data_IF_227368770223
#
_entry.id   IF_227368770223
#
_cell.length_a   1.000
_cell.length_b   1.000
_cell.length_c   1.000
_cell.angle_alpha   90.00
_cell.angle_beta   90.00
_cell.angle_gamma   90.00
#
_symmetry.space_group_name_H-M   'P 1'
#
loop_
_entity.id
_entity.type
_entity.pdbx_description
1 polymer ?
#
# COMPACT_ATOMS: atom_id res chain seq x y z
N UNK A 1 25.14 14.64 14.09
CA UNK A 1 24.49 13.16 13.60
C UNK A 1 22.87 13.43 12.78
N UNK A 2 22.85 12.59 11.30
CA UNK A 2 21.96 13.30 10.84
C UNK A 2 21.16 12.39 11.11
N UNK A 3 20.12 12.51 10.93
CA UNK A 3 18.57 12.09 10.99
C UNK A 3 17.76 12.20 9.93
N UNK A 4 18.04 10.86 8.87
CA UNK A 4 18.03 10.20 7.82
C UNK A 4 16.48 10.33 7.72
N UNK A 5 15.77 11.36 7.04
CA UNK A 5 14.31 11.29 7.05
C UNK A 5 14.26 10.53 5.90
N UNK A 6 13.35 9.33 6.50
CA UNK A 6 12.74 8.20 5.67
C UNK A 6 11.83 8.99 4.85
N UNK A 7 11.82 9.35 3.68
CA UNK A 7 11.14 9.99 2.66
C UNK A 7 9.45 8.84 2.48
N UNK A 8 8.98 9.38 3.36
CA UNK A 8 7.43 9.02 3.57
C UNK A 8 7.05 9.46 1.30
N UNK A 9 6.67 8.49 0.91
CA UNK A 9 6.29 8.45 -0.56
C UNK A 9 6.57 9.56 -1.15
N UNK A 10 7.68 9.79 -1.70
CA UNK A 10 8.19 10.94 -2.17
C UNK A 10 7.45 11.95 -2.59
N UNK A 11 7.45 13.20 -2.88
CA UNK A 11 6.58 13.46 -3.68
C UNK A 11 8.09 14.53 -5.03
N UNK A 12 7.48 13.91 -6.21
CA UNK A 12 8.08 13.79 -7.12
C UNK A 12 8.79 15.64 -7.88
N UNK A 13 7.18 16.23 -7.89
CA UNK A 13 7.32 17.68 -7.52
C UNK A 13 8.02 18.48 -7.06
N UNK A 14 9.09 18.45 -7.02
CA UNK A 14 9.66 20.15 -5.86
C UNK A 14 10.48 21.31 -6.64
N UNK A 15 10.13 22.39 -6.32
CA UNK A 15 10.72 23.53 -6.73
C UNK A 15 11.91 23.61 -6.48
N UNK A 16 12.84 24.67 -7.09
CA UNK A 16 14.51 24.84 -7.20
C UNK A 16 14.94 24.89 -5.57
N UNK A 17 13.75 25.12 -5.09
CA UNK A 17 14.16 25.44 -3.27
C UNK A 17 14.00 23.91 -2.64
N UNK A 18 14.17 22.87 -3.31
CA UNK A 18 13.73 21.44 -2.85
C UNK A 18 12.10 21.03 -2.00
N UNK A 19 11.54 22.27 -1.91
CA UNK A 19 9.56 22.28 -1.64
C UNK A 19 9.09 21.39 -2.42
N UNK A 20 8.12 20.65 -1.82
CA UNK A 20 6.84 20.23 -2.63
C UNK A 20 6.08 21.52 -3.46
N UNK A 21 6.06 21.25 -4.44
CA UNK A 21 5.03 21.95 -5.64
C UNK A 21 3.68 21.60 -5.30
N UNK A 22 3.12 20.27 -4.31
CA UNK A 22 2.07 19.53 -4.39
C UNK A 22 2.03 19.91 -2.67
N UNK A 23 0.52 19.55 -2.28
CA UNK A 23 0.28 19.90 -0.82
C UNK A 23 -1.37 18.62 -0.67
N UNK A 24 -1.12 18.06 0.80
CA UNK A 24 -1.89 17.06 0.79
C UNK A 24 -3.47 17.11 0.21
N UNK A 25 -4.16 16.41 0.29
CA UNK A 25 -5.90 17.16 -0.48
C UNK A 25 -6.44 16.34 0.83
N UNK A 26 -7.57 17.09 1.50
CA UNK A 26 -7.98 16.80 2.07
C UNK A 26 -8.94 15.31 2.20
N UNK A 27 -9.83 14.69 2.58
CA UNK A 27 -10.64 13.07 2.28
C UNK A 27 -12.43 13.93 1.34
N UNK A 28 -12.51 14.95 2.16
CA UNK A 28 -13.31 15.31 0.99
C UNK A 28 -13.34 15.57 -0.17
N UNK A 29 -12.26 16.49 -0.63
CA UNK A 29 -12.00 16.85 -2.21
C UNK A 29 -11.71 15.90 -3.31
N UNK A 30 -11.13 14.48 -2.63
CA UNK A 30 -10.64 13.48 -3.02
C UNK A 30 -11.21 12.84 -4.47
N UNK A 31 -12.73 12.79 -4.25
CA UNK A 31 -13.99 12.17 -4.81
C UNK A 31 -13.85 13.65 -6.12
N UNK A 32 -14.36 14.77 -5.91
CA UNK A 32 -14.27 15.81 -7.35
C UNK A 32 -12.98 15.82 -7.93
N UNK A 33 -11.74 15.61 -7.20
CA UNK A 33 -10.76 15.20 -7.72
C UNK A 33 -10.15 14.35 -8.97
N UNK A 34 -10.57 13.38 -8.17
CA UNK A 34 -10.73 11.97 -9.22
C UNK A 34 -11.55 12.31 -10.28
N UNK A 35 -12.80 12.42 -10.28
CA UNK A 35 -13.88 12.70 -11.37
C UNK A 35 -13.30 14.05 -12.29
N UNK A 36 -12.32 15.03 -12.10
CA UNK A 36 -11.99 15.83 -12.81
C UNK A 36 -10.99 14.86 -13.40
N UNK A 37 -10.09 14.29 -13.01
CA UNK A 37 -8.78 13.34 -13.63
C UNK A 37 -9.42 12.34 -14.50
N UNK A 38 -11.02 11.82 -14.19
CA UNK A 38 -11.69 10.71 -15.09
C UNK A 38 -12.09 11.70 -16.53
N UNK A 39 -12.07 12.54 -16.46
CA UNK A 39 -12.71 13.81 -17.46
C UNK A 39 -11.83 14.31 -18.39
N UNK A 40 -10.37 13.74 -18.13
CA UNK A 40 -9.49 14.64 -18.25
C UNK A 40 -8.87 13.03 -19.20
N UNK A 41 -8.65 12.46 -18.17
CA UNK A 41 -8.16 11.03 -19.04
C UNK A 41 -8.94 10.38 -19.88
N UNK A 42 -10.06 9.90 -19.74
CA UNK A 42 -11.06 9.21 -20.14
C UNK A 42 -10.67 7.80 -19.83
N UNK A 43 -10.27 7.75 -18.29
CA UNK A 43 -9.78 6.30 -17.27
C UNK A 43 -11.02 6.25 -16.32
N UNK A 44 -11.59 5.22 -15.78
CA UNK A 44 -13.09 5.44 -15.30
C UNK A 44 -11.98 4.58 -13.74
N UNK A 45 -12.33 5.29 -12.64
CA UNK A 45 -11.50 4.97 -11.54
C UNK A 45 -12.74 4.29 -10.58
N UNK A 46 -13.85 3.97 -11.13
CA UNK A 46 -15.16 3.70 -9.82
C UNK A 46 -14.77 2.80 -8.27
N UNK A 47 -15.32 3.81 -7.49
CA UNK A 47 -15.07 3.75 -6.12
C UNK A 47 -15.86 1.89 -6.45
N UNK A 48 -14.94 0.89 -6.14
CA UNK A 48 -15.21 -0.50 -5.82
C UNK A 48 -14.88 -0.64 -4.52
N UNK A 49 -15.78 -1.08 -3.67
CA UNK A 49 -15.22 -1.07 -1.74
C UNK A 49 -14.68 -1.87 -1.08
N UNK A 50 -15.03 -2.92 -1.73
CA UNK A 50 -14.34 -4.59 -1.26
C UNK A 50 -13.57 -5.40 -2.30
N UNK A 51 -12.91 -5.94 -0.82
CA UNK A 51 -11.69 -6.87 -1.89
C UNK A 51 -12.74 -8.25 -2.00
N UNK A 52 -13.72 -8.44 -1.62
CA UNK A 52 -14.22 -9.53 -2.32
C UNK A 52 -15.36 -9.14 -3.38
N UNK A 53 -15.23 -8.26 -4.10
CA UNK A 53 -15.54 -7.99 -5.06
C UNK A 53 -14.81 -8.77 -6.29
N UNK A 54 -15.59 -9.15 -7.49
CA UNK A 54 -14.71 -9.46 -8.77
C UNK A 54 -14.21 -8.71 -9.52
N UNK A 55 -14.16 -7.16 -9.31
CA UNK A 55 -13.62 -6.12 -9.92
C UNK A 55 -12.81 -5.23 -8.64
N UNK A 56 -11.30 -5.08 -9.48
CA UNK A 56 -9.99 -4.33 -9.00
C UNK A 56 -10.62 -3.29 -8.60
N UNK A 57 -10.65 -2.67 -7.22
CA UNK A 57 -10.26 -1.22 -6.70
C UNK A 57 -9.25 -0.44 -7.44
N UNK A 58 -9.85 0.79 -8.03
CA UNK A 58 -8.53 1.83 -8.86
C UNK A 58 -8.27 2.55 -7.88
N UNK A 59 -8.68 2.56 -6.63
CA UNK A 59 -8.60 3.81 -5.78
C UNK A 59 -7.50 2.84 -4.57
N UNK A 60 -5.89 3.15 -4.90
CA UNK A 60 -4.85 2.64 -3.79
C UNK A 60 -4.64 2.92 -2.65
N UNK A 61 -3.82 2.56 -1.97
CA UNK A 61 -3.10 3.29 -0.53
C UNK A 61 -4.17 3.65 0.10
N UNK A 62 -4.17 5.18 0.67
CA UNK A 62 -4.55 6.14 1.40
C UNK A 62 -5.80 6.84 0.74
N UNK A 63 -5.64 6.69 -0.98
CA UNK A 63 -6.45 8.19 -1.55
C UNK A 63 -8.25 7.54 -1.30
N UNK A 64 -8.60 5.85 -1.04
CA UNK A 64 -10.08 5.13 -0.99
C UNK A 64 -10.25 5.02 0.51
N UNK A 65 -9.26 5.55 1.13
CA UNK A 65 -9.55 5.06 2.88
C UNK A 65 -10.18 6.30 3.65
N UNK A 66 -11.04 6.19 4.22
CA UNK A 66 -11.71 7.03 5.47
C UNK A 66 -11.49 7.00 6.63
N UNK A 67 -11.45 5.61 6.96
CA UNK A 67 -11.31 4.96 7.91
C UNK A 67 -9.99 3.51 7.67
N UNK A 68 -9.34 3.43 8.80
CA UNK A 68 -8.92 2.38 9.15
C UNK A 68 -9.79 0.80 8.87
N UNK A 69 -9.09 -0.31 8.62
CA UNK A 69 -10.14 -1.55 8.59
C UNK A 69 -10.75 -1.94 9.42
N UNK A 70 -10.01 -1.30 11.18
CA UNK A 70 -10.84 -1.89 12.18
C UNK A 70 -11.80 -0.49 12.42
N UNK A 71 -12.20 0.82 11.73
CA UNK A 71 -12.72 1.53 11.87
C UNK A 71 -12.61 2.63 13.13
N UNK A 72 -11.05 2.60 13.35
CA UNK A 72 -10.96 3.58 14.61
C UNK A 72 -10.36 4.55 14.33
N UNK A 73 -9.50 4.89 13.25
CA UNK A 73 -8.71 6.17 12.93
C UNK A 73 -9.27 6.16 11.78
N UNK A 74 -10.22 7.59 11.40
CA UNK A 74 -10.35 8.47 10.40
C UNK A 74 -9.24 9.48 10.02
N UNK A 75 -8.97 9.21 8.77
CA UNK A 75 -7.82 9.94 7.66
C UNK A 75 -8.77 11.18 7.51
N UNK A 76 -8.40 12.09 7.79
CA UNK A 76 -8.83 13.69 7.15
C UNK A 76 -8.45 14.01 5.92
N UNK A 77 -6.90 13.41 5.56
CA UNK A 77 -6.33 14.33 4.42
C UNK A 77 -5.55 12.70 3.83
N UNK A 78 -5.07 13.03 2.15
CA UNK A 78 -3.98 11.64 1.52
C UNK A 78 -2.94 12.67 1.29
N UNK A 79 -1.85 12.29 0.90
CA UNK A 79 -0.48 12.92 0.92
C UNK A 79 -0.63 12.73 -0.79
N UNK A 80 -1.06 12.17 -1.78
CA UNK A 80 -0.99 11.60 -2.65
C UNK A 80 -2.49 11.24 -3.41
N UNK A 81 -2.79 10.84 -4.43
CA UNK A 81 -3.79 9.91 -5.27
C UNK A 81 -3.13 8.62 -6.30
N UNK A 82 -3.30 7.74 -5.49
CA UNK A 82 -2.64 6.38 -5.96
C UNK A 82 -3.79 5.77 -6.64
N UNK A 83 -3.69 5.52 -8.02
CA UNK A 83 -5.01 5.38 -9.47
C UNK A 83 -4.07 3.94 -9.59
N UNK A 84 -4.76 3.04 -10.07
CA UNK A 84 -4.43 1.83 -10.80
C UNK A 84 -4.62 2.07 -11.83
N UNK A 85 -3.93 1.66 -13.23
CA UNK A 85 -4.23 1.34 -14.08
C UNK A 85 -3.87 0.26 -15.25
N UNK A 86 -4.82 -0.66 -15.62
CA UNK A 86 -4.62 -1.83 -16.48
C UNK A 86 -3.77 -1.51 -17.65
N UNK A 87 -1.87 -1.76 -17.27
CA UNK A 87 -1.22 -1.99 -18.46
C UNK A 87 -1.42 -2.75 -19.89
N UNK A 88 -2.42 -3.56 -19.04
CA UNK A 88 -2.97 -4.48 -20.87
C UNK A 88 -4.07 -3.66 -21.64
N UNK A 89 -4.28 -2.40 -21.06
CA UNK A 89 -5.70 -1.71 -22.00
C UNK A 89 -5.43 -0.21 -22.28
N UNK A 90 -4.25 0.26 -21.04
CA UNK A 90 -3.51 1.60 -21.16
C UNK A 90 -2.02 1.57 -21.83
N UNK A 91 -1.39 1.94 -22.44
CA UNK A 91 -0.13 2.31 -23.21
C UNK A 91 0.07 3.50 -22.34
N UNK A 92 1.48 3.31 -21.25
CA UNK A 92 1.60 3.98 -20.05
C UNK A 92 2.33 5.41 -20.92
N UNK A 93 3.48 5.09 -21.65
CA UNK A 93 4.14 6.07 -23.22
C UNK A 93 3.25 6.42 -23.68
N UNK A 94 2.35 6.44 -24.42
CA UNK A 94 1.14 7.38 -25.14
C UNK A 94 0.25 7.87 -23.85
N UNK A 95 -0.09 7.59 -22.47
CA UNK A 95 -0.90 7.96 -22.14
C UNK A 95 0.02 9.30 -21.39
N UNK A 96 1.42 9.01 -21.30
CA UNK A 96 2.27 10.07 -20.12
C UNK A 96 2.35 11.45 -21.32
N UNK A 97 2.74 11.14 -23.05
CA UNK A 97 2.63 11.96 -23.71
C UNK A 97 1.69 12.67 -24.17
N UNK A 98 -0.05 12.03 -24.19
CA UNK A 98 -1.37 12.79 -23.95
C UNK A 98 -0.99 13.43 -23.11
N UNK A 99 -0.82 13.35 -21.53
CA UNK A 99 -0.92 14.42 -20.20
C UNK A 99 0.65 15.04 -20.53
N UNK A 100 1.60 15.04 -21.02
CA UNK A 100 2.45 16.16 -21.75
C UNK A 100 2.17 17.05 -22.22
N UNK A 101 1.21 16.85 -23.62
CA UNK A 101 0.68 17.51 -24.39
C UNK A 101 0.00 18.23 -24.25
N UNK A 102 -1.22 18.17 -23.51
CA UNK A 102 -2.27 19.12 -22.55
C UNK A 102 -1.85 20.14 -21.80
N UNK A 103 -0.71 19.54 -20.60
CA UNK A 103 -0.58 19.99 -19.45
C UNK A 103 0.46 20.92 -19.15
N UNK A 104 1.79 20.71 -20.19
CA UNK A 104 3.12 20.61 -20.04
C UNK A 104 3.90 19.58 -19.38
N UNK A 105 5.41 19.46 -19.75
CA UNK A 105 6.24 18.16 -19.31
C UNK A 105 6.85 18.71 -18.05
N UNK A 106 6.43 19.80 -17.15
CA UNK A 106 7.24 19.99 -16.23
C UNK A 106 5.92 19.38 -14.70
N UNK A 107 4.50 19.43 -15.34
CA UNK A 107 3.56 18.85 -14.63
C UNK A 107 2.88 17.19 -14.62
N UNK A 108 3.78 16.64 -15.43
CA UNK A 108 3.82 15.31 -15.46
C UNK A 108 5.50 14.28 -15.69
N UNK A 109 5.49 13.48 -14.66
CA UNK A 109 6.50 13.15 -14.40
C UNK A 109 6.54 11.15 -14.52
N UNK A 110 7.74 10.68 -14.95
CA UNK A 110 7.65 9.16 -14.80
C UNK A 110 8.90 8.41 -14.33
N UNK A 111 8.41 7.86 -13.35
CA UNK A 111 9.49 7.18 -12.66
C UNK A 111 9.18 5.49 -12.10
N UNK A 112 10.28 4.57 -12.96
CA UNK A 112 9.22 3.08 -12.91
C UNK A 112 8.09 2.40 -13.70
N UNK A 113 7.19 2.29 -12.88
CA UNK A 113 6.18 1.89 -14.09
C UNK A 113 4.57 2.82 -13.21
N UNK A 114 4.72 3.94 -13.04
CA UNK A 114 4.38 4.95 -12.63
C UNK A 114 4.06 6.35 -13.69
N UNK A 115 3.16 7.09 -13.77
CA UNK A 115 2.99 8.15 -14.24
C UNK A 115 2.36 9.09 -13.06
N UNK A 116 3.25 10.30 -12.87
CA UNK A 116 3.34 11.05 -11.99
C UNK A 116 2.35 12.83 -12.64
N UNK A 117 1.34 12.84 -11.86
CA UNK A 117 0.55 14.34 -12.50
C UNK A 117 0.34 15.08 -11.20
N UNK A 118 0.65 16.43 -12.06
CA UNK A 118 0.67 18.03 -10.53
C UNK A 118 -0.48 17.73 -10.89
N UNK A 119 -1.97 17.57 -10.37
CA UNK A 119 -3.45 17.34 -10.96
C UNK A 119 -3.89 18.52 -10.02
N UNK A 120 -4.42 19.95 -10.28
CA UNK A 120 -5.43 20.88 -9.79
C UNK A 120 -6.54 19.82 -8.94
N UNK A 121 -6.62 20.60 -7.36
CA UNK A 121 -7.55 19.82 -6.65
C UNK A 121 -9.25 20.25 -7.03
N UNK A 122 -9.82 19.60 -7.57
CA UNK A 122 -11.31 19.77 -7.88
C UNK A 122 -11.18 20.16 -9.43
N UNK A 123 -10.14 19.99 -10.29
CA UNK A 123 -9.30 21.12 -11.56
C UNK A 123 -9.77 22.12 -11.63
N UNK A 124 -9.23 22.90 -10.72
CA UNK A 124 -9.08 24.41 -9.44
C UNK A 124 -7.78 24.58 -9.53
N UNK A 125 -7.13 25.39 -10.16
CA UNK A 125 -5.34 25.66 -9.50
C UNK A 125 -5.61 26.58 -8.28
N UNK A 126 -6.90 27.36 -8.09
CA UNK A 126 -7.08 28.27 -6.65
C UNK A 126 -6.87 27.11 -5.11
N UNK A 127 -7.52 26.35 -5.95
CA UNK A 127 -7.38 25.17 -4.25
C UNK A 127 -6.39 24.44 -4.48
N UNK A 128 -5.06 24.90 -4.89
CA UNK A 128 -3.77 24.07 -5.34
C UNK A 128 -4.45 22.83 -6.19
N UNK A 129 -2.80 22.17 -5.51
CA UNK A 129 -2.20 21.36 -6.49
C UNK A 129 -1.99 19.83 -5.24
N UNK A 130 -2.59 18.66 -6.21
CA UNK A 130 -1.98 17.02 -5.42
C UNK A 130 -0.92 16.25 -6.43
N UNK A 131 -0.26 15.49 -6.07
CA UNK A 131 0.16 14.61 -6.60
C UNK A 131 -0.73 13.52 -6.98
N UNK A 132 -0.96 12.89 -8.01
CA UNK A 132 -1.94 12.03 -8.40
C UNK A 132 -0.97 10.99 -9.15
N UNK A 133 -0.25 9.55 -9.00
CA UNK A 133 0.37 8.70 -9.18
C UNK A 133 -0.72 7.53 -9.83
N UNK A 134 -0.51 7.69 -11.58
CA UNK A 134 -1.12 6.81 -12.02
C UNK A 134 0.11 4.96 -12.23
N UNK A 135 -0.31 4.21 -11.36
CA UNK A 135 0.05 3.08 -11.50
C UNK A 135 -0.16 1.89 -11.91
N UNK A 136 0.55 2.12 -13.08
CA UNK A 136 0.55 0.57 -14.44
C UNK A 136 0.75 -0.36 -13.78
N UNK A 137 -0.02 -1.30 -13.70
CA UNK A 137 0.16 -2.79 -13.76
C UNK A 137 -0.53 -3.67 -14.47
N UNK A 138 -0.08 -4.50 -14.79
CA UNK A 138 -0.19 -6.01 -15.66
C UNK A 138 -1.33 -6.81 -15.20
N UNK A 139 -1.56 -6.83 -13.77
CA UNK A 139 -2.11 -7.15 -12.28
C UNK A 139 -2.93 -6.60 -11.38
N UNK A 140 -3.90 -5.24 -12.00
CA UNK A 140 -4.62 -4.62 -11.29
C UNK A 140 -4.91 -5.53 -9.51
N UNK A 141 -5.63 -6.49 -9.62
CA UNK A 141 -6.01 -7.09 -8.67
C UNK A 141 -5.03 -7.83 -7.75
N UNK A 142 -4.05 -8.29 -8.19
CA UNK A 142 -2.49 -8.03 -7.04
C UNK A 142 -1.96 -7.04 -6.53
N UNK A 143 -2.05 -5.95 -7.63
CA UNK A 143 -1.69 -4.21 -6.84
C UNK A 143 -2.48 -3.73 -6.09
N UNK A 144 -3.99 -4.17 -6.28
CA UNK A 144 -4.98 -4.01 -5.06
C UNK A 144 -4.66 -4.04 -3.64
N UNK A 145 -4.25 -5.54 -4.09
CA UNK A 145 -4.00 -6.28 -2.40
C UNK A 145 -2.78 -6.27 -1.69
N UNK A 146 -1.54 -5.39 -2.77
CA UNK A 146 -0.61 -5.05 -2.30
C UNK A 146 -0.13 -3.98 -1.69
N UNK A 147 -1.17 -2.94 -2.48
CA UNK A 147 -1.52 -1.37 -1.93
C UNK A 147 -2.64 -1.02 -0.54
N UNK A 148 -2.99 -2.35 -0.31
CA UNK A 148 -3.82 -2.62 1.69
C UNK A 148 -3.08 -2.05 2.25
N UNK A 149 -3.05 -0.67 3.26
CA UNK A 149 -2.24 -0.18 4.10
C UNK A 149 -2.54 -0.85 5.56
N UNK A 150 -1.77 -0.33 6.33
CA UNK A 150 -1.56 -1.16 7.62
C UNK A 150 -2.79 -0.81 8.69
N UNK A 151 -2.73 -1.53 9.48
CA UNK A 151 -4.03 -1.39 10.70
C UNK A 151 -3.13 -1.20 12.10
N UNK A 152 -3.90 -0.55 12.53
CA UNK A 152 -3.03 0.09 14.22
C UNK A 152 -1.59 0.94 14.56
N UNK A 153 -0.40 0.45 14.57
CA UNK A 153 0.72 0.47 14.52
C UNK A 153 1.38 -0.24 13.58
N UNK A 154 1.04 -0.80 12.50
CA UNK A 154 1.30 -1.28 11.40
C UNK A 154 1.41 -0.44 10.17
N UNK A 155 2.29 -0.24 9.20
CA UNK A 155 1.65 0.34 8.08
C UNK A 155 1.46 -0.67 7.13
N UNK A 156 1.28 -0.46 6.09
CA UNK A 156 1.30 -0.92 4.72
C UNK A 156 2.70 -2.11 4.21
N UNK A 157 3.64 -0.74 4.61
CA UNK A 157 5.53 -1.89 3.97
C UNK A 157 5.15 -3.01 5.06
N UNK A 158 4.73 -2.37 6.43
CA UNK A 158 5.21 -3.71 7.50
C UNK A 158 5.23 -4.73 7.41
N UNK A 159 3.40 -4.91 6.65
CA UNK A 159 2.94 -6.42 6.02
C UNK A 159 3.73 -6.34 5.28
N UNK A 160 4.19 -6.25 3.86
CA UNK A 160 5.48 -6.97 3.21
C UNK A 160 6.61 -7.26 4.12
N UNK A 161 7.56 -6.84 4.84
CA UNK A 161 8.27 -7.23 5.37
C UNK A 161 8.26 -8.41 6.06
N UNK A 162 7.04 -8.76 6.92
CA UNK A 162 6.40 -9.81 7.42
C UNK A 162 6.23 -10.97 6.71
N UNK A 163 5.19 -10.51 5.61
CA UNK A 163 5.24 -11.67 4.60
C UNK A 163 6.66 -12.24 3.78
N UNK A 164 7.54 -11.15 3.32
CA UNK A 164 8.60 -11.48 3.31
C UNK A 164 9.26 -12.66 3.60
N UNK A 165 9.53 -12.54 5.16
CA UNK A 165 10.00 -13.06 6.30
C UNK A 165 9.61 -14.31 5.92
N UNK A 166 8.31 -14.49 6.12
CA UNK A 166 7.54 -15.88 5.98
C UNK A 166 7.84 -16.60 4.78
N UNK A 167 7.87 -16.30 4.05
CA UNK A 167 8.23 -16.79 2.50
C UNK A 167 9.47 -17.12 2.56
N UNK A 168 10.61 -16.09 2.98
CA UNK A 168 12.24 -16.96 3.18
C UNK A 168 12.20 -17.75 3.98
N UNK A 169 11.02 -17.94 5.49
CA UNK A 169 11.57 -19.21 6.26
C UNK A 169 11.06 -20.56 5.51
N UNK A 170 10.13 -20.36 3.93
CA UNK A 170 9.89 -21.31 3.67
C UNK A 170 10.05 -21.84 2.15
N UNK A 171 11.38 -21.20 1.97
CA UNK A 171 12.25 -21.61 0.70
C UNK A 171 11.65 -20.87 -0.46
N UNK A 172 10.80 -19.93 0.13
CA UNK A 172 10.34 -18.76 -1.67
C UNK A 172 10.81 -16.99 -1.33
N UNK A 173 10.48 -16.24 -2.08
CA UNK A 173 10.95 -15.13 -2.35
C UNK A 173 9.38 -14.51 -2.52
N UNK A 174 8.87 -13.59 -1.48
CA UNK A 174 8.02 -12.93 -1.99
C UNK A 174 8.48 -10.87 -2.24
N UNK A 175 7.92 -10.91 -3.60
CA UNK A 175 7.95 -9.37 -4.18
C UNK A 175 6.44 -8.68 -3.74
N UNK A 176 6.42 -7.38 -3.56
CA UNK A 176 5.00 -6.50 -3.12
C UNK A 176 4.58 -6.37 -4.51
N UNK A 177 5.62 -6.26 -5.25
CA UNK A 177 5.11 -5.80 -6.87
C UNK A 177 4.55 -7.26 -7.87
N UNK A 178 5.61 -8.72 -8.07
CA UNK A 178 5.16 -9.59 -8.59
C UNK A 178 4.72 -10.94 -7.96
N UNK A 179 4.33 -10.69 -6.69
CA UNK A 179 3.99 -11.77 -5.59
C UNK A 179 4.79 -12.74 -5.16
N UNK A 180 4.60 -14.22 -4.96
CA UNK A 180 5.69 -14.91 -4.92
C UNK A 180 6.50 -15.43 -6.01
N UNK A 181 7.78 -15.56 -5.80
CA UNK A 181 8.81 -16.64 -6.48
C UNK A 181 9.78 -16.91 -5.64
N UNK A 182 10.12 -17.81 -7.28
CA UNK A 182 11.43 -19.12 -6.94
C UNK A 182 12.55 -17.65 -6.52
N UNK A 183 13.49 -17.97 -5.44
CA UNK A 183 14.42 -17.71 -4.47
C UNK A 183 15.93 -17.32 -5.61
N UNK A 184 15.99 -18.64 -6.60
CA UNK A 184 17.29 -18.52 -7.28
C UNK A 184 16.99 -18.18 -9.01
N UNK A 185 15.38 -18.07 -9.30
CA UNK A 185 15.43 -17.53 -10.85
C UNK A 185 14.39 -16.41 -10.99
N UNK A 186 13.77 -16.14 -9.99
CA UNK A 186 13.08 -15.12 -9.97
C UNK A 186 11.86 -14.98 -10.49
N UNK A 187 11.68 -15.80 -10.94
CA UNK A 187 10.56 -16.55 -11.84
C UNK A 187 8.87 -16.62 -11.20
N UNK A 188 7.79 -16.19 -11.37
CA UNK A 188 6.68 -16.40 -10.93
C UNK A 188 5.99 -18.02 -10.41
N UNK A 189 5.95 -18.14 -8.91
CA UNK A 189 5.72 -19.46 -8.85
C UNK A 189 3.96 -19.83 -9.34
N UNK A 190 3.79 -20.74 -9.76
CA UNK A 190 2.26 -21.17 -10.13
C UNK A 190 1.14 -20.29 -9.48
N UNK A 191 0.44 -19.33 -9.43
CA UNK A 191 -0.45 -18.79 -9.05
C UNK A 191 0.07 -17.33 -8.01
N UNK A 192 1.51 -17.57 -7.61
CA UNK A 192 2.09 -16.28 -7.16
C UNK A 192 1.58 -15.19 -7.15
N UNK A 193 1.22 -14.74 -7.75
CA UNK A 193 0.26 -13.04 -7.92
C UNK A 193 -1.28 -13.44 -7.65
N UNK A 194 -1.71 -14.64 -6.96
CA UNK A 194 -3.31 -14.39 -6.56
C UNK A 194 -2.98 -14.77 -5.13
N UNK A 195 -3.77 -13.54 -3.99
CA UNK A 195 -3.62 -12.93 -2.83
C UNK A 195 -4.20 -14.71 -2.18
N UNK A 196 -4.83 -15.19 -2.76
CA UNK A 196 -5.73 -16.81 -1.89
C UNK A 196 -4.42 -17.66 -1.92
N UNK A 197 -3.90 -17.60 -3.19
CA UNK A 197 -2.37 -18.62 -2.99
C UNK A 197 -1.92 -18.28 -2.32
N UNK A 198 -1.13 -17.02 -2.50
CA UNK A 198 -0.17 -16.74 -1.16
C UNK A 198 -0.58 -16.86 -0.36
N UNK A 199 -2.46 -16.60 0.51
CA UNK A 199 -2.02 -16.71 1.72
C UNK A 199 -2.09 -18.20 2.21
N UNK A 200 -2.55 -19.33 0.92
CA UNK A 200 -2.14 -20.78 1.13
C UNK A 200 -0.77 -21.36 1.82
N UNK A 201 -0.01 -20.77 0.86
CA UNK A 201 1.39 -21.10 0.16
C UNK A 201 2.12 -20.66 1.39
N UNK A 202 1.88 -19.16 2.20
CA UNK A 202 2.44 -18.83 3.08
C UNK A 202 1.99 -19.25 4.38
N UNK A 203 1.03 -19.41 4.64
CA UNK A 203 -0.07 -19.74 6.08
C UNK A 203 -0.41 -21.29 6.09
N UNK A 204 -0.85 -21.93 5.12
CA UNK A 204 -0.87 -23.22 5.55
C UNK A 204 -2.56 -23.10 4.49
N UNK A 205 -2.99 -24.31 3.96
CA UNK A 205 -4.35 -24.61 2.99
C UNK A 205 -5.20 -24.02 3.81
N UNK A 206 -6.23 -23.71 4.95
CA UNK A 206 -7.10 -22.81 5.40
C UNK A 206 -7.22 -21.74 5.47
N UNK A 207 -5.88 -20.76 5.09
CA UNK A 207 -5.59 -19.42 5.34
C UNK A 207 -6.59 -18.85 3.90
N UNK A 208 -6.76 -17.72 4.55
CA UNK A 208 -7.39 -16.71 3.20
C UNK A 208 -6.88 -15.71 2.86
N UNK A 209 -7.17 -14.66 1.93
CA UNK A 209 -6.92 -13.11 1.82
C UNK A 209 -6.91 -12.34 3.32
N UNK A 210 -7.99 -12.83 4.13
CA UNK A 210 -8.56 -12.08 5.33
C UNK A 210 -7.27 -12.32 6.08
N UNK A 211 -6.55 -13.32 6.13
CA UNK A 211 -5.42 -14.01 7.18
C UNK A 211 -4.41 -13.19 6.78
N UNK A 212 -3.80 -12.47 5.77
CA UNK A 212 -2.76 -11.94 5.35
C UNK A 212 -3.03 -10.34 5.03
N UNK A 213 -4.47 -9.72 5.66
CA UNK A 213 -4.56 -8.51 5.54
C UNK A 213 -3.86 -7.09 5.78
N UNK A 214 -3.73 -7.83 7.04
CA UNK A 214 -2.67 -7.05 8.01
C UNK A 214 -1.81 -7.48 8.65
N UNK A 215 -0.90 -6.97 9.36
CA UNK A 215 0.38 -8.15 10.40
C UNK A 215 -0.22 -8.52 11.55
N UNK A 216 -1.50 -7.52 12.10
CA UNK A 216 -2.15 -8.48 13.46
C UNK A 216 -2.98 -9.79 12.81
N UNK A 217 -3.47 -9.88 11.55
CA UNK A 217 -4.02 -10.70 11.53
C UNK A 217 -3.21 -12.14 10.47
N UNK A 218 -1.99 -11.86 9.95
CA UNK A 218 -0.73 -12.72 9.71
C UNK A 218 -0.57 -13.20 10.95
N UNK A 219 0.11 -12.22 12.39
CA UNK A 219 0.46 -12.77 13.09
C UNK A 219 -0.69 -13.18 14.69
N UNK A 220 -1.70 -13.14 14.41
CA UNK A 220 -2.63 -13.92 14.77
C UNK A 220 -3.06 -15.26 14.14
N UNK A 221 -3.20 -15.24 12.71
CA UNK A 221 -2.96 -17.13 12.19
C UNK A 221 -1.91 -17.75 12.60
N UNK A 222 -0.93 -17.18 12.75
CA UNK A 222 0.62 -18.15 12.93
C UNK A 222 1.41 -17.93 14.37
N UNK A 223 0.48 -17.41 14.82
CA UNK A 223 1.26 -17.51 16.52
C UNK A 223 0.12 -19.18 17.01
N UNK A 224 -0.30 -20.12 16.54
CA UNK A 224 -0.95 -21.06 16.88
C UNK A 224 0.02 -22.12 16.56
N UNK A 225 1.41 -21.67 15.42
CA UNK A 225 2.09 -22.67 14.56
C UNK A 225 3.57 -23.18 15.58
N UNK A 226 3.83 -23.95 15.30
CA UNK A 226 5.49 -24.25 16.77
C UNK A 226 6.77 -23.58 16.14
N UNK A 227 6.55 -23.01 14.75
CA UNK A 227 7.33 -22.37 14.52
C UNK A 227 7.52 -20.85 13.78
N UNK A 228 6.40 -20.21 14.89
CA UNK A 228 6.25 -19.06 14.67
C UNK A 228 7.12 -17.88 14.67
N UNK A 229 8.27 -18.31 16.11
CA UNK A 229 9.60 -17.34 16.03
C UNK A 229 10.57 -17.29 14.61
N UNK A 230 10.56 -18.55 14.24
CA UNK A 230 11.19 -18.80 12.82
C UNK A 230 10.34 -17.84 11.72
N UNK A 231 9.50 -17.89 11.57
CA UNK A 231 8.20 -17.21 10.31
C UNK A 231 8.56 -15.97 10.29
N UNK A 232 9.01 -15.43 11.74
CA UNK A 232 8.70 -13.92 11.83
C UNK A 232 10.31 -13.43 12.17
N UNK A 233 11.52 -13.99 12.17
CA UNK A 233 12.66 -13.71 12.71
C UNK A 233 13.29 -12.56 11.93
N UNK A 234 13.33 -12.63 10.64
CA UNK A 234 13.44 -11.60 9.64
C UNK A 234 12.98 -10.18 9.41
N UNK A 235 11.47 -10.51 9.68
CA UNK A 235 10.79 -9.80 10.23
C UNK A 235 10.89 -8.69 11.34
N UNK A 236 11.23 -9.33 12.58
CA UNK A 236 11.45 -8.59 13.70
C UNK A 236 12.87 -8.16 13.82
N UNK A 237 13.87 -8.08 12.92
CA UNK A 237 15.37 -8.04 12.96
C UNK A 237 14.74 -6.99 11.98
N UNK A 238 14.52 -6.53 11.15
CA UNK A 238 13.91 -5.77 10.29
C UNK A 238 13.07 -4.53 10.91
N UNK A 239 11.90 -4.70 11.54
CA UNK A 239 11.23 -3.83 11.84
C UNK A 239 11.92 -3.36 13.46
N UNK A 240 12.39 -4.07 13.98
CA UNK A 240 13.47 -3.32 14.92
C UNK A 240 13.94 -2.99 15.16
N UNK A 241 15.03 -2.44 13.78
CA UNK A 241 15.70 -1.37 13.43
C UNK A 241 14.98 -0.18 13.02
N UNK A 242 13.83 -0.40 13.39
CA UNK A 242 13.09 0.66 12.97
C UNK A 242 11.75 1.05 14.07
N UNK A 243 12.84 0.23 15.09
CA UNK A 243 12.02 0.10 16.51
C UNK A 243 10.26 0.11 16.73
N UNK A 244 10.02 -0.68 15.85
CA UNK A 244 9.24 -1.49 15.64
C UNK A 244 9.11 -3.03 16.37
N UNK A 245 8.34 -3.17 17.42
CA UNK A 245 8.45 -4.18 17.70
C UNK A 245 7.29 -5.63 17.40
N UNK A 246 7.59 -6.48 16.91
CA UNK A 246 6.63 -7.84 17.20
C UNK A 246 6.28 -8.39 18.21
N UNK A 247 5.33 -8.72 18.39
CA UNK A 247 4.87 -9.58 19.84
C UNK A 247 5.87 -10.57 19.57
N UNK A 248 5.79 -12.00 20.72
CA UNK A 248 6.09 -13.15 21.30
C UNK A 248 4.88 -13.66 20.72
N UNK A 249 4.57 -14.78 20.64
CA UNK A 249 3.56 -15.72 20.28
C UNK A 249 2.50 -15.81 21.65
N UNK A 250 3.17 -15.88 23.02
CA UNK A 250 1.93 -15.82 24.04
C UNK A 250 1.90 -14.08 24.23
N UNK A 251 1.94 -13.21 24.00
CA UNK A 251 1.27 -11.74 24.07
C UNK A 251 0.72 -11.86 22.80
N UNK A 252 0.50 -12.39 21.80
CA UNK A 252 -0.79 -12.27 20.94
C UNK A 252 -2.07 -12.17 21.19
N UNK A 253 -2.02 -13.08 22.49
CA UNK A 253 -3.71 -13.48 23.00
C UNK A 253 -4.34 -12.06 23.89
N UNK A 254 -3.55 -11.45 23.96
CA UNK A 254 -4.03 -10.40 24.81
C UNK A 254 -4.27 -9.06 23.70
N UNK A 255 -4.20 -9.34 22.22
CA UNK A 255 -3.97 -8.61 21.23
C UNK A 255 -5.14 -8.44 20.44
N UNK A 256 -6.27 -8.26 20.81
CA UNK A 256 -7.38 -7.56 20.16
C UNK A 256 -7.00 -6.33 19.75
N UNK A 257 -7.56 -5.61 18.79
CA UNK A 257 -8.12 -4.08 18.33
C UNK A 257 -9.02 -3.96 19.32
N UNK A 258 -9.22 -2.36 19.97
CA UNK A 258 -10.11 -1.98 21.06
C UNK A 258 -9.96 -2.81 22.14
N UNK A 259 -8.89 -3.66 22.83
CA UNK A 259 -9.11 -3.92 24.12
C UNK A 259 -7.75 -3.21 25.02
N UNK A 260 -8.10 -3.33 26.35
CA UNK A 260 -7.74 -3.10 27.25
C UNK A 260 -5.91 -3.00 27.32
N UNK A 261 -5.13 -4.35 26.73
CA UNK A 261 -4.37 -4.71 26.35
C UNK A 261 -3.82 -3.64 24.93
N UNK A 262 -4.22 -3.38 24.03
CA UNK A 262 -4.21 -2.54 23.13
C UNK A 262 -4.09 -1.26 23.42
N UNK A 263 -4.76 -0.62 24.58
CA UNK A 263 -4.37 0.58 25.00
C UNK A 263 -3.30 0.80 26.05
N UNK A 264 -3.03 0.01 26.57
CA UNK A 264 -1.84 -0.21 27.73
C UNK A 264 -0.42 -0.17 26.72
N UNK A 265 -0.39 -0.72 25.57
CA UNK A 265 0.88 -0.44 24.39
C UNK A 265 1.36 0.87 24.04
N UNK A 266 -0.03 1.20 23.67
CA UNK A 266 -0.08 2.78 23.26
C UNK A 266 0.42 3.48 24.67
N UNK A 267 0.14 3.44 25.92
CA UNK A 267 0.67 4.02 26.80
C UNK A 267 2.10 3.75 27.30
N UNK A 268 2.41 2.87 26.84
CA UNK A 268 3.47 2.62 26.69
C UNK A 268 4.79 3.48 25.80
N UNK A 269 4.53 3.73 24.46
CA UNK A 269 5.06 3.99 23.55
C UNK A 269 5.00 5.03 23.62
N UNK A 270 4.19 6.18 24.31
CA UNK A 270 4.05 7.53 24.44
C UNK A 270 5.15 8.22 25.71
N UNK A 271 5.16 7.46 26.19
CA UNK A 271 6.80 7.85 27.93
C UNK A 271 7.54 7.28 27.02
#
# INVERSE_FOLDING_TARGET
>A
MNQSKLLEGGNVFKGADKQPLTQRIATADVESTVDYIEKITGLDFTKEKHLDDKKPVKWLGTTGRKQDPDGTFEKNSSGDLDLSVDANEVDKKEFANRLISQFGKENIKLSGDNVHWKVPIKGDPANGFVQADFMFSANPAFQQGSMIGGSGVYRGEHRHIVLSSIARAKGMKYSPKHGLLNPQTDELLPNGNDWNQIAKDLLGQTATVKDIRSVDAILNFIKKLPNYEELIAGARETLGRQGIDLPKANQIENYQPGTIGWMRQLIEIVK
#
